data_IF_959014781918
#
_entry.id   IF_959014781918
#
_cell.length_a   1.000
_cell.length_b   1.000
_cell.length_c   1.000
_cell.angle_alpha   90.00
_cell.angle_beta   90.00
_cell.angle_gamma   90.00
#
_symmetry.space_group_name_H-M   'P 1'
#
loop_
_entity.id
_entity.type
_entity.pdbx_description
1 polymer ?
#
# COMPACT_ATOMS: atom_id res chain seq x y z
N UNK A 1 -18.06 -34.81 10.24
CA UNK A 1 -19.40 -35.06 9.49
C UNK A 1 -20.39 -34.50 10.65
N UNK A 2 -20.83 -33.34 10.39
CA UNK A 2 -22.42 -32.98 10.74
C UNK A 2 -22.99 -32.28 10.08
N UNK A 3 -24.05 -32.31 10.06
CA UNK A 3 -24.85 -32.32 8.41
C UNK A 3 -24.98 -31.26 7.67
N UNK A 4 -24.85 -31.28 6.26
CA UNK A 4 -25.05 -30.34 5.27
C UNK A 4 -26.64 -30.58 4.84
N UNK A 5 -26.78 -29.46 5.47
CA UNK A 5 -28.28 -28.90 4.92
C UNK A 5 -27.96 -28.13 3.65
N UNK A 6 -28.09 -28.51 2.60
CA UNK A 6 -27.96 -28.12 0.90
C UNK A 6 -29.57 -27.47 1.33
N UNK A 7 -30.17 -26.54 0.56
CA UNK A 7 -31.21 -26.69 -0.05
C UNK A 7 -30.75 -25.53 -1.39
N UNK A 8 -31.38 -25.79 -2.79
CA UNK A 8 -30.79 -25.43 -3.66
C UNK A 8 -32.36 -24.43 -4.16
N UNK A 9 -31.91 -23.43 -4.68
CA UNK A 9 -32.61 -22.84 -6.36
C UNK A 9 -31.30 -22.24 -6.86
N UNK A 10 -31.63 -22.04 -8.26
CA UNK A 10 -31.97 -22.41 -9.40
C UNK A 10 -31.14 -22.25 -10.65
N UNK A 11 -30.76 -23.12 -11.49
CA UNK A 11 -29.94 -22.54 -12.88
C UNK A 11 -30.30 -21.52 -13.90
N UNK A 12 -28.77 -20.08 -13.51
CA UNK A 12 -29.17 -18.94 -14.38
C UNK A 12 -30.22 -18.28 -12.96
N UNK A 13 -30.00 -17.66 -12.01
CA UNK A 13 -29.95 -16.26 -11.29
C UNK A 13 -30.48 -15.42 -12.01
N UNK A 14 -32.31 -15.10 -11.97
CA UNK A 14 -32.41 -14.12 -12.16
C UNK A 14 -31.97 -12.78 -12.15
N UNK A 15 -30.86 -12.75 -11.87
CA UNK A 15 -30.37 -10.92 -12.10
C UNK A 15 -29.65 -10.64 -13.01
N UNK A 16 -28.85 -9.26 -13.27
CA UNK A 16 -28.30 -8.65 -14.59
C UNK A 16 -27.56 -7.74 -13.77
N UNK A 17 -26.11 -8.06 -14.65
CA UNK A 17 -24.85 -7.13 -14.15
C UNK A 17 -25.27 -5.78 -14.05
N UNK A 18 -24.76 -4.91 -13.64
CA UNK A 18 -24.68 -3.53 -13.21
C UNK A 18 -25.10 -2.64 -14.49
N UNK A 19 -23.88 -2.93 -15.62
CA UNK A 19 -24.18 -2.63 -16.90
C UNK A 19 -25.51 -2.87 -17.85
N UNK A 20 -25.60 -3.64 -17.31
CA UNK A 20 -27.15 -4.22 -18.24
C UNK A 20 -28.47 -3.82 -17.75
N UNK A 21 -28.51 -3.06 -16.65
CA UNK A 21 -29.69 -2.14 -16.14
C UNK A 21 -30.22 -1.21 -17.15
N UNK A 22 -31.61 -0.72 -16.94
CA UNK A 22 -32.33 0.18 -17.47
C UNK A 22 -32.94 1.35 -16.99
N UNK A 23 -33.24 2.59 -17.04
CA UNK A 23 -33.81 3.41 -16.60
C UNK A 23 -34.98 2.85 -15.80
N UNK A 24 -35.97 3.34 -14.86
CA UNK A 24 -37.00 3.06 -14.33
C UNK A 24 -37.00 2.45 -13.04
N UNK A 25 -38.63 1.91 -12.90
CA UNK A 25 -38.69 0.33 -11.70
C UNK A 25 -38.46 -0.69 -12.25
N UNK A 26 -37.23 -1.38 -11.80
CA UNK A 26 -36.93 -2.85 -12.34
C UNK A 26 -37.58 -3.95 -11.37
N UNK A 27 -37.77 -4.95 -12.81
CA UNK A 27 -38.16 -6.48 -12.34
C UNK A 27 -36.98 -6.85 -12.07
N UNK A 28 -36.13 -6.82 -12.80
CA UNK A 28 -34.64 -7.50 -12.56
C UNK A 28 -34.15 -7.49 -11.25
N UNK A 29 -33.25 -8.35 -10.59
CA UNK A 29 -32.45 -8.25 -9.78
C UNK A 29 -30.83 -8.25 -9.85
N UNK A 30 -30.43 -8.06 -9.01
CA UNK A 30 -28.78 -7.87 -8.94
C UNK A 30 -28.19 -8.35 -7.87
N UNK A 31 -27.35 -8.42 -7.95
CA UNK A 31 -26.25 -9.12 -7.24
C UNK A 31 -24.92 -8.39 -7.26
N UNK A 32 -24.09 -8.27 -5.48
CA UNK A 32 -23.33 -7.28 -5.26
C UNK A 32 -22.60 -7.21 -4.40
N UNK A 33 -21.41 -7.37 -3.90
CA UNK A 33 -20.67 -7.36 -2.66
C UNK A 33 -20.71 -5.70 -2.09
N UNK A 34 -21.15 -5.60 -0.87
CA UNK A 34 -21.36 -4.28 -0.29
C UNK A 34 -19.92 -3.74 -0.10
N UNK A 35 -19.30 -2.98 -0.67
CA UNK A 35 -17.95 -2.48 -0.47
C UNK A 35 -18.55 -1.86 0.31
N UNK A 36 -18.94 -0.66 0.63
CA UNK A 36 -18.89 0.55 1.46
C UNK A 36 -20.59 0.59 1.69
N UNK A 37 -20.53 1.33 3.10
CA UNK A 37 -21.98 2.42 3.25
C UNK A 37 -21.88 3.58 4.00
N UNK A 38 -22.42 4.71 4.04
CA UNK A 38 -22.36 5.74 4.72
C UNK A 38 -23.47 6.83 5.01
N UNK A 39 -23.83 7.59 5.76
CA UNK A 39 -24.92 8.63 5.99
C UNK A 39 -24.83 9.53 4.68
N UNK A 40 -25.75 9.36 4.04
CA UNK A 40 -25.95 11.11 2.85
C UNK A 40 -27.14 11.95 4.15
N UNK A 41 -26.01 13.50 4.47
CA UNK A 41 -26.72 14.53 5.21
C UNK A 41 -26.89 15.65 4.02
N UNK A 42 -27.60 16.25 4.10
CA UNK A 42 -27.75 17.73 3.35
C UNK A 42 -27.44 18.72 4.03
N UNK A 43 -26.01 19.07 3.29
CA UNK A 43 -25.25 20.23 3.40
C UNK A 43 -25.86 21.45 3.78
N UNK A 44 -26.59 21.84 2.65
CA UNK A 44 -27.39 23.25 2.45
C UNK A 44 -28.91 23.39 3.60
N UNK A 45 -29.26 22.49 4.57
CA UNK A 45 -30.32 22.29 5.32
C UNK A 45 -29.84 21.23 6.53
N UNK A 46 -28.78 22.24 7.26
CA UNK A 46 -28.30 21.90 8.46
C UNK A 46 -27.64 19.97 8.58
N UNK A 47 -27.01 19.81 7.86
CA UNK A 47 -27.19 18.01 7.63
C UNK A 47 -27.73 17.53 8.07
N UNK A 48 -29.28 17.89 7.63
CA UNK A 48 -30.26 16.84 7.59
C UNK A 48 -30.11 15.45 7.09
N UNK A 49 -30.41 14.57 8.22
CA UNK A 49 -30.11 13.12 7.04
C UNK A 49 -30.90 12.85 6.11
N UNK A 50 -30.37 12.54 5.04
CA UNK A 50 -31.28 11.95 3.89
C UNK A 50 -31.60 10.54 3.37
N UNK A 51 -30.73 9.76 3.75
CA UNK A 51 -30.91 8.23 3.72
C UNK A 51 -29.06 7.67 4.06
N UNK A 52 -29.15 6.72 3.42
CA UNK A 52 -28.05 5.91 3.40
C UNK A 52 -27.48 5.69 1.86
N UNK A 53 -26.03 5.77 1.89
CA UNK A 53 -25.76 5.63 0.13
C UNK A 53 -25.25 4.31 0.31
N UNK A 54 -25.30 3.83 -0.55
CA UNK A 54 -24.21 2.18 -0.73
C UNK A 54 -23.46 1.91 -1.84
N UNK A 55 -21.97 1.41 -1.71
CA UNK A 55 -21.38 1.21 -3.36
C UNK A 55 -21.29 -0.30 -2.98
N UNK A 56 -22.24 -1.15 -4.58
CA UNK A 56 -21.82 -2.20 -4.87
C UNK A 56 -20.98 -2.52 -5.95
N UNK A 57 -20.19 -3.70 -5.52
CA UNK A 57 -19.71 -4.29 -6.73
C UNK A 57 -19.65 -5.40 -7.52
N UNK A 58 -19.86 -5.18 -8.66
CA UNK A 58 -20.76 -7.44 -9.39
C UNK A 58 -19.57 -7.52 -10.29
N UNK A 59 -20.12 -9.02 -10.45
CA UNK A 59 -19.06 -9.32 -10.99
C UNK A 59 -18.35 -9.12 -12.77
N UNK A 60 -19.01 -8.27 -13.13
CA UNK A 60 -18.02 -7.74 -14.29
C UNK A 60 -17.49 -6.63 -13.90
N UNK A 61 -16.93 -6.88 -12.56
CA UNK A 61 -15.91 -5.61 -12.20
C UNK A 61 -16.90 -3.87 -11.86
N UNK A 62 -17.98 -4.26 -12.30
CA UNK A 62 -18.65 -2.93 -12.61
C UNK A 62 -19.14 -2.10 -10.83
N UNK A 63 -19.09 -0.97 -11.07
CA UNK A 63 -19.82 -0.50 -9.22
C UNK A 63 -20.90 0.25 -9.41
N UNK A 64 -21.42 0.55 -8.77
CA UNK A 64 -22.74 1.06 -8.99
C UNK A 64 -23.19 2.11 -7.58
N UNK A 65 -23.64 3.06 -7.30
CA UNK A 65 -24.02 3.17 -5.93
C UNK A 65 -25.33 3.18 -6.02
N UNK A 66 -25.97 3.12 -4.74
CA UNK A 66 -27.31 2.86 -4.27
C UNK A 66 -27.35 3.62 -3.25
N UNK A 67 -28.77 4.06 -3.48
CA UNK A 67 -29.36 5.19 -2.15
C UNK A 67 -30.57 4.61 -1.42
N UNK A 68 -30.44 4.58 -0.43
CA UNK A 68 -31.81 3.91 0.73
C UNK A 68 -32.29 5.23 1.29
N UNK A 69 -33.16 5.59 0.90
CA UNK A 69 -34.05 6.88 1.90
C UNK A 69 -34.53 7.02 3.06
N UNK A 70 -34.32 7.81 4.09
CA UNK A 70 -34.02 8.07 5.81
C UNK A 70 -35.25 7.53 6.24
N UNK A 71 -36.63 7.22 5.65
CA UNK A 71 -38.00 6.93 5.82
C UNK A 71 -37.67 4.84 5.98
N UNK A 72 -36.57 4.26 5.41
CA UNK A 72 -36.16 2.86 5.37
C UNK A 72 -35.10 2.71 5.97
N UNK A 73 -34.07 3.77 6.31
CA UNK A 73 -32.45 3.55 6.99
C UNK A 73 -32.88 2.46 7.79
N UNK A 74 -33.66 2.76 8.87
CA UNK A 74 -33.78 2.05 10.19
C UNK A 74 -34.07 0.34 9.83
N UNK A 75 -35.01 0.18 8.99
CA UNK A 75 -34.80 -1.10 8.56
C UNK A 75 -33.81 -1.84 7.84
N UNK A 76 -32.98 -1.61 6.95
CA UNK A 76 -31.89 -2.18 6.45
C UNK A 76 -30.78 -1.62 7.02
N UNK A 77 -30.47 -0.81 7.56
CA UNK A 77 -29.30 -0.28 8.93
C UNK A 77 -28.64 -2.21 9.42
N UNK A 78 -29.35 -2.32 9.97
CA UNK A 78 -29.08 -3.73 10.74
C UNK A 78 -28.73 -4.71 10.11
N UNK A 79 -28.98 -4.80 8.88
CA UNK A 79 -28.67 -5.98 8.21
C UNK A 79 -27.16 -5.21 7.18
N UNK A 80 -27.02 -4.14 6.88
CA UNK A 80 -25.87 -4.25 6.33
C UNK A 80 -24.49 -4.33 6.96
N UNK A 81 -23.77 -4.86 6.09
CA UNK A 81 -22.58 -5.13 6.89
C UNK A 81 -20.83 -5.17 5.66
N UNK A 82 -20.40 -4.38 5.60
CA UNK A 82 -19.15 -4.35 4.50
C UNK A 82 -18.75 -5.77 4.10
N UNK A 83 -18.78 -6.23 2.96
CA UNK A 83 -18.05 -7.03 2.22
C UNK A 83 -18.77 -8.66 2.51
N UNK A 84 -20.08 -8.36 2.38
CA UNK A 84 -21.11 -9.11 2.47
C UNK A 84 -21.94 -8.83 0.93
N UNK A 85 -22.61 -10.19 0.44
CA UNK A 85 -22.76 -10.50 -1.00
C UNK A 85 -24.56 -10.01 -0.94
N UNK A 86 -25.18 -9.33 -1.29
CA UNK A 86 -26.65 -8.65 -1.19
C UNK A 86 -27.18 -9.16 -2.52
N UNK A 87 -28.10 -10.14 -2.71
CA UNK A 87 -29.29 -10.27 -3.37
C UNK A 87 -30.09 -8.80 -2.98
N UNK A 88 -30.28 -7.98 -4.42
CA UNK A 88 -31.02 -6.91 -4.50
C UNK A 88 -32.23 -6.67 -5.27
N UNK A 89 -33.74 -7.11 -4.82
CA UNK A 89 -34.72 -6.81 -5.81
C UNK A 89 -35.65 -5.55 -5.62
N UNK A 90 -36.64 -5.58 -6.80
CA UNK A 90 -37.63 -4.56 -6.04
C UNK A 90 -37.27 -2.99 -6.13
N UNK A 91 -36.01 -2.74 -6.72
CA UNK A 91 -35.41 -1.10 -6.93
C UNK A 91 -35.79 -0.45 -8.01
N UNK A 92 -35.47 0.87 -8.20
CA UNK A 92 -35.96 2.08 -9.07
C UNK A 92 -34.55 2.04 -9.74
N UNK A 93 -33.90 2.15 -10.74
CA UNK A 93 -32.63 2.87 -11.76
C UNK A 93 -33.18 4.27 -11.51
N UNK A 94 -32.47 4.34 -11.24
CA UNK A 94 -32.16 6.29 -11.64
C UNK A 94 -30.99 6.87 -12.55
N UNK A 95 -30.94 7.42 -12.93
CA UNK A 95 -29.74 8.70 -13.16
C UNK A 95 -28.64 9.36 -12.19
N UNK A 96 -27.15 9.04 -12.28
CA UNK A 96 -26.18 9.90 -11.43
C UNK A 96 -26.52 11.23 -11.37
N UNK A 97 -26.52 11.95 -10.75
CA UNK A 97 -26.60 13.57 -10.56
C UNK A 97 -25.11 13.61 -10.30
N UNK A 98 -24.06 14.91 -11.33
CA UNK A 98 -23.10 15.09 -11.03
C UNK A 98 -22.62 15.55 -9.89
N UNK A 99 -23.48 15.74 -8.68
CA UNK A 99 -22.97 15.92 -7.38
C UNK A 99 -22.54 14.42 -6.59
N UNK A 100 -21.72 14.26 -5.85
CA UNK A 100 -21.46 13.39 -5.31
C UNK A 100 -21.40 11.97 -6.09
N UNK A 101 -21.03 11.99 -7.57
CA UNK A 101 -20.53 10.92 -8.22
C UNK A 101 -19.80 10.09 -7.60
N UNK A 102 -19.62 8.94 -7.26
CA UNK A 102 -17.90 8.06 -6.36
C UNK A 102 -17.92 7.08 -7.62
N UNK A 103 -18.81 6.69 -8.51
CA UNK A 103 -18.77 5.80 -9.31
C UNK A 103 -18.66 6.68 -10.94
N UNK A 104 -17.70 5.98 -12.04
CA UNK A 104 -17.91 6.00 -13.34
C UNK A 104 -19.33 6.03 -14.08
N UNK A 105 -20.03 5.08 -13.11
CA UNK A 105 -21.34 4.21 -13.29
C UNK A 105 -22.68 5.46 -13.99
N UNK A 106 -23.41 5.41 -14.96
CA UNK A 106 -24.56 6.26 -15.31
C UNK A 106 -25.79 6.14 -14.82
N UNK A 107 -25.86 5.19 -13.86
CA UNK A 107 -27.22 4.71 -13.07
C UNK A 107 -26.78 4.33 -11.76
N UNK A 108 -27.85 5.08 -11.00
CA UNK A 108 -28.00 4.71 -9.36
C UNK A 108 -28.74 3.79 -9.03
N UNK A 109 -28.52 3.11 -8.06
CA UNK A 109 -30.04 2.05 -7.54
C UNK A 109 -30.82 2.88 -6.64
N UNK A 110 -32.62 3.34 -6.32
CA UNK A 110 -32.93 3.43 -5.28
C UNK A 110 -33.83 2.67 -4.56
N UNK A 111 -34.10 2.60 -2.98
CA UNK A 111 -34.17 1.51 -2.56
C UNK A 111 -36.01 2.31 -2.35
N UNK A 112 -36.78 1.44 -2.96
CA UNK A 112 -38.66 1.48 -2.32
C UNK A 112 -38.54 0.76 -1.19
N UNK A 113 -40.32 1.29 -0.80
CA UNK A 113 -40.30 0.40 -0.04
C UNK A 113 -40.83 -1.17 0.00
N UNK A 114 -40.89 -1.64 -1.48
CA UNK A 114 -41.20 -2.45 -1.62
C UNK A 114 -39.10 -3.49 -1.93
N UNK A 115 -38.73 -2.50 -1.91
CA UNK A 115 -37.14 -3.36 -2.14
C UNK A 115 -36.92 -4.60 -0.81
N UNK A 116 -36.12 -5.56 -1.23
CA UNK A 116 -35.89 -6.66 -0.52
C UNK A 116 -33.91 -6.46 -0.57
N UNK A 117 -33.45 -7.18 0.52
CA UNK A 117 -31.80 -7.20 0.25
C UNK A 117 -32.18 -8.59 0.86
N UNK A 118 -31.17 -9.94 0.40
CA UNK A 118 -31.44 -11.17 0.81
C UNK A 118 -29.64 -11.47 0.77
N UNK A 119 -29.29 -11.68 1.87
CA UNK A 119 -27.63 -12.14 2.07
C UNK A 119 -27.71 -13.31 1.58
N UNK A 120 -26.76 -13.17 0.29
CA UNK A 120 -26.19 -14.68 -0.68
C UNK A 120 -25.24 -15.30 0.04
N UNK A 121 -25.27 -16.48 0.86
CA UNK A 121 -24.28 -17.37 0.93
C UNK A 121 -23.45 -17.50 0.04
N UNK A 122 -21.94 -17.38 0.30
CA UNK A 122 -20.67 -17.44 -0.70
C UNK A 122 -21.14 -18.03 -2.24
N UNK A 123 -22.26 -18.13 -2.87
CA UNK A 123 -22.64 -19.43 -4.14
C UNK A 123 -23.05 -18.38 -5.45
N UNK A 124 -21.56 -18.38 -6.29
CA UNK A 124 -21.71 -17.07 -7.28
C UNK A 124 -20.65 -17.32 -8.23
N UNK A 125 -20.29 -16.32 -9.26
CA UNK A 125 -19.84 -16.43 -10.35
C UNK A 125 -18.36 -14.91 -8.90
N UNK A 126 -16.99 -14.92 -9.26
CA UNK A 126 -16.17 -14.34 -8.60
C UNK A 126 -16.32 -13.31 -8.79
N UNK A 127 -16.89 -12.50 -7.49
CA UNK A 127 -16.75 -10.94 -7.18
C UNK A 127 -15.56 -10.84 -6.64
N UNK A 128 -14.97 -9.67 -6.98
CA UNK A 128 -13.94 -9.23 -6.02
C UNK A 128 -14.23 -8.40 -4.84
N UNK A 129 -13.03 -8.81 -4.08
CA UNK A 129 -13.47 -8.30 -2.54
C UNK A 129 -13.28 -6.70 -2.54
N UNK A 130 -12.27 -6.18 -3.24
CA UNK A 130 -12.18 -4.46 -3.29
C UNK A 130 -12.08 -4.27 -4.38
N UNK A 131 -12.92 -3.11 -4.74
CA UNK A 131 -12.47 -2.23 -6.11
C UNK A 131 -12.18 -0.83 -6.28
N UNK A 132 -10.56 -0.66 -6.24
CA UNK A 132 -9.98 0.52 -6.09
C UNK A 132 -10.42 1.48 -7.22
N UNK A 133 -9.94 2.58 -7.49
CA UNK A 133 -10.46 3.50 -8.77
C UNK A 133 -9.46 4.66 -8.74
N UNK A 134 -8.09 3.99 -8.74
CA UNK A 134 -7.08 4.85 -8.84
C UNK A 134 -6.63 5.91 -10.16
N UNK A 135 -6.51 7.17 -9.60
CA UNK A 135 -6.50 8.17 -10.72
C UNK A 135 -4.75 9.26 -9.88
N UNK A 136 -4.20 9.57 -11.27
CA UNK A 136 -2.96 10.38 -11.02
C UNK A 136 -3.28 11.85 -10.67
N UNK A 137 -2.06 12.39 -10.52
CA UNK A 137 -1.91 13.81 -9.93
C UNK A 137 -2.28 14.75 -10.74
N UNK A 138 -2.23 14.79 -12.32
CA UNK A 138 -2.83 15.12 -13.38
C UNK A 138 -4.42 15.45 -13.10
N UNK A 139 -4.61 14.14 -13.20
CA UNK A 139 -6.04 14.26 -13.18
C UNK A 139 -6.91 14.57 -11.98
N UNK A 140 -6.09 14.64 -10.66
CA UNK A 140 -6.94 15.10 -9.37
C UNK A 140 -6.57 16.55 -9.83
N UNK A 141 -5.92 17.25 -10.35
CA UNK A 141 -6.11 18.60 -10.77
C UNK A 141 -7.45 18.94 -11.45
N UNK A 142 -7.43 18.34 -12.02
CA UNK A 142 -8.52 18.53 -13.15
C UNK A 142 -10.08 18.10 -12.51
N UNK A 143 -9.77 17.33 -11.41
CA UNK A 143 -11.14 17.04 -11.17
C UNK A 143 -11.58 17.40 -9.50
N UNK A 144 -10.86 18.63 -9.45
CA UNK A 144 -10.47 19.12 -8.19
C UNK A 144 -12.13 19.73 -7.91
N UNK A 145 -12.49 19.91 -7.05
CA UNK A 145 -14.17 20.43 -6.28
C UNK A 145 -15.26 18.88 -6.81
N UNK A 146 -14.58 17.68 -7.37
CA UNK A 146 -15.44 16.73 -7.48
C UNK A 146 -15.41 15.36 -6.75
N UNK A 147 -14.94 15.29 -5.50
CA UNK A 147 -15.03 14.42 -4.23
C UNK A 147 -14.33 13.21 -4.79
N UNK A 148 -12.85 12.75 -5.01
CA UNK A 148 -12.53 12.00 -5.97
C UNK A 148 -11.38 11.03 -4.94
N UNK A 149 -10.71 9.84 -4.70
CA UNK A 149 -10.15 8.69 -4.30
C UNK A 149 -8.22 8.58 -4.70
N UNK A 150 -7.67 8.55 -3.78
CA UNK A 150 -6.18 8.38 -3.74
C UNK A 150 -5.13 7.47 -3.56
N UNK A 151 -3.75 7.15 -3.91
CA UNK A 151 -3.28 6.36 -3.60
C UNK A 151 -1.74 7.44 -3.27
N UNK A 152 -1.38 6.86 -1.91
CA UNK A 152 -0.25 7.70 -1.43
C UNK A 152 0.33 7.18 0.05
N UNK A 153 0.99 7.90 0.58
CA UNK A 153 1.89 7.70 1.83
C UNK A 153 1.75 8.57 3.41
N UNK A 154 1.52 8.67 4.21
CA UNK A 154 1.41 9.55 5.15
C UNK A 154 2.83 9.79 5.54
N UNK A 155 3.05 11.09 5.60
CA UNK A 155 4.51 11.41 5.78
C UNK A 155 4.86 11.82 7.41
N UNK A 156 3.55 12.69 7.56
CA UNK A 156 3.08 13.35 9.23
C UNK A 156 2.08 13.40 9.17
N UNK A 157 1.35 13.63 10.68
CA UNK A 157 0.34 13.42 11.16
C UNK A 157 -0.04 14.83 11.94
N UNK A 158 -0.48 15.77 11.96
CA UNK A 158 -0.32 17.24 12.58
C UNK A 158 -1.60 17.00 13.35
N UNK A 159 -2.56 17.33 14.46
CA UNK A 159 -3.93 17.52 15.11
C UNK A 159 -3.52 17.44 16.75
N UNK A 160 -4.35 17.59 17.23
CA UNK A 160 -4.74 17.68 18.88
C UNK A 160 -5.62 16.13 19.24
N UNK A 161 -5.00 15.95 20.41
CA UNK A 161 -5.68 14.88 21.04
C UNK A 161 -5.25 13.49 20.15
N UNK A 162 -3.73 13.28 19.59
CA UNK A 162 -3.47 12.13 18.62
C UNK A 162 -3.93 11.18 19.51
N UNK A 163 -3.83 10.79 21.30
CA UNK A 163 -3.88 9.38 21.45
C UNK A 163 -5.20 9.48 22.00
N UNK A 164 -6.21 9.83 21.89
CA UNK A 164 -7.46 9.67 21.56
C UNK A 164 -8.21 9.40 20.68
N UNK A 165 -8.35 7.92 20.61
CA UNK A 165 -9.00 7.30 19.52
C UNK A 165 -10.77 7.69 19.72
N UNK A 166 -11.45 7.77 20.53
CA UNK A 166 -12.51 8.41 20.43
C UNK A 166 -12.67 10.39 20.17
N UNK A 167 -11.79 10.67 19.59
CA UNK A 167 -11.63 12.55 19.14
C UNK A 167 -11.72 12.50 17.95
N UNK A 168 -13.52 13.25 17.68
CA UNK A 168 -13.80 13.87 16.62
C UNK A 168 -13.20 15.18 15.77
N UNK A 169 -12.30 15.71 16.82
CA UNK A 169 -11.35 16.88 16.57
C UNK A 169 -10.74 16.44 15.01
N UNK A 170 -10.33 17.92 14.22
CA UNK A 170 -9.68 17.44 13.23
C UNK A 170 -8.50 17.40 13.08
N UNK A 171 -7.92 15.97 11.80
CA UNK A 171 -6.59 15.73 12.01
C UNK A 171 -5.95 16.53 10.58
N UNK A 172 -4.96 16.76 10.46
CA UNK A 172 -4.19 17.17 9.12
C UNK A 172 -2.94 16.48 8.85
N UNK A 173 -2.99 15.18 8.12
CA UNK A 173 -2.26 14.50 7.42
C UNK A 173 -1.17 15.45 6.07
N UNK A 174 0.18 14.64 6.51
CA UNK A 174 1.00 15.02 5.00
C UNK A 174 0.83 13.84 4.03
N UNK A 175 0.45 13.83 3.48
CA UNK A 175 0.23 12.98 1.97
C UNK A 175 1.09 12.60 1.23
N UNK A 176 2.01 11.60 0.35
CA UNK A 176 3.08 11.55 -0.20
C UNK A 176 2.36 10.96 -1.59
N UNK A 177 1.90 11.63 -2.35
CA UNK A 177 1.17 11.07 -3.73
C UNK A 177 2.38 10.58 -4.44
N UNK A 178 3.56 11.29 -4.84
CA UNK A 178 4.55 10.81 -5.22
C UNK A 178 6.05 11.22 -4.92
N UNK A 179 7.24 11.58 -5.70
CA UNK A 179 8.49 11.40 -5.00
C UNK A 179 9.07 12.62 -4.82
N UNK A 180 8.35 13.71 -5.20
CA UNK A 180 8.49 14.80 -4.97
C UNK A 180 7.15 16.11 -4.56
N UNK A 181 6.02 14.62 -4.60
CA UNK A 181 4.30 15.48 -4.07
C UNK A 181 3.88 15.46 -3.03
N UNK A 182 3.47 16.35 -2.25
CA UNK A 182 3.23 16.29 -0.78
C UNK A 182 2.18 16.88 -0.83
N UNK A 183 0.47 16.67 -0.87
CA UNK A 183 -0.52 17.43 -0.12
C UNK A 183 -0.51 17.29 1.28
N UNK A 184 -2.11 17.96 1.33
CA UNK A 184 -2.13 18.29 2.67
C UNK A 184 -3.82 17.88 2.89
N UNK A 185 -3.94 16.58 3.93
CA UNK A 185 -5.18 16.17 3.70
C UNK A 185 -6.41 16.51 5.02
N UNK A 186 -7.15 16.99 5.39
CA UNK A 186 -7.88 17.12 6.57
C UNK A 186 -8.87 16.17 6.46
N UNK A 187 -8.73 15.55 7.62
CA UNK A 187 -9.58 14.47 8.29
C UNK A 187 -10.61 14.68 9.49
N UNK A 188 -12.19 14.41 9.36
CA UNK A 188 -12.67 15.25 10.30
C UNK A 188 -13.79 14.30 10.49
N UNK A 189 -14.65 14.16 12.45
CA UNK A 189 -15.28 14.13 12.61
C UNK A 189 -14.93 12.47 12.93
N UNK A 190 -15.84 11.04 12.84
CA UNK A 190 -15.89 9.74 12.90
C UNK A 190 -14.86 9.33 11.85
N UNK A 191 -14.36 9.68 10.21
CA UNK A 191 -12.94 9.62 10.16
C UNK A 191 -11.73 10.08 10.52
N UNK A 192 -11.69 11.09 11.49
CA UNK A 192 -10.85 11.41 12.20
C UNK A 192 -10.61 10.42 13.37
N UNK A 193 -11.71 9.79 13.81
CA UNK A 193 -11.61 9.06 14.97
C UNK A 193 -11.19 7.68 14.88
N UNK A 194 -11.48 7.28 14.00
CA UNK A 194 -11.60 5.73 12.80
C UNK A 194 -10.27 5.78 12.55
N UNK A 195 -9.24 7.13 12.04
CA UNK A 195 -7.72 6.98 11.99
C UNK A 195 -7.21 7.20 13.37
N UNK A 196 -7.81 7.89 14.34
CA UNK A 196 -6.77 7.80 15.43
C UNK A 196 -6.78 6.31 16.29
N UNK A 197 -7.86 5.86 15.98
CA UNK A 197 -8.18 4.44 16.61
C UNK A 197 -6.91 3.90 15.94
N UNK A 198 -6.43 3.58 14.58
CA UNK A 198 -5.84 2.76 13.98
C UNK A 198 -4.25 3.17 14.68
N UNK A 199 -3.96 4.44 14.67
CA UNK A 199 -2.60 4.71 15.19
C UNK A 199 -2.74 4.57 16.63
N UNK A 200 -3.39 4.05 17.32
CA UNK A 200 -3.58 3.86 18.68
C UNK A 200 -3.21 2.53 18.54
N UNK A 201 -3.64 1.69 17.70
CA UNK A 201 -3.48 0.14 17.51
C UNK A 201 -1.64 0.05 17.41
N UNK A 202 -0.81 0.38 17.16
CA UNK A 202 0.44 0.32 17.20
C UNK A 202 1.30 0.12 15.44
N UNK A 203 -0.06 -0.05 15.10
CA UNK A 203 0.75 -0.41 13.16
C UNK A 203 0.99 0.09 12.53
N UNK A 204 1.65 1.84 12.90
CA UNK A 204 1.39 3.06 12.15
C UNK A 204 2.66 3.44 11.75
N UNK A 205 3.54 3.18 11.60
CA UNK A 205 5.51 3.63 11.28
C UNK A 205 5.67 2.96 9.82
N UNK A 206 5.23 1.99 8.92
CA UNK A 206 5.20 1.73 8.02
C UNK A 206 3.75 1.30 6.62
N UNK A 207 3.00 1.10 7.73
CA UNK A 207 1.58 0.69 6.74
C UNK A 207 0.99 2.17 5.63
N UNK A 208 1.09 1.36 4.22
CA UNK A 208 0.89 2.47 3.19
C UNK A 208 -0.64 1.97 3.36
N UNK A 209 -1.30 3.86 3.24
CA UNK A 209 -2.54 3.91 3.58
C UNK A 209 -2.89 4.15 2.27
N UNK A 210 -3.75 3.45 1.62
CA UNK A 210 -4.77 3.72 0.70
C UNK A 210 -6.10 4.32 0.93
N UNK A 211 -6.24 5.52 0.58
CA UNK A 211 -6.93 6.87 0.60
C UNK A 211 -8.08 7.01 0.01
N UNK A 212 -9.29 6.20 0.50
CA UNK A 212 -10.15 6.36 -1.21
C UNK A 212 -11.36 7.51 -0.46
N UNK A 213 -12.42 7.81 -1.76
CA UNK A 213 -13.46 9.12 -1.42
C UNK A 213 -12.95 10.00 -0.81
N UNK A 214 -11.88 10.62 -0.95
CA UNK A 214 -11.61 11.89 -0.59
C UNK A 214 -12.18 13.06 -1.39
N UNK A 215 -12.10 14.37 -0.86
CA UNK A 215 -12.50 15.25 -1.85
C UNK A 215 -11.84 16.48 -1.94
N UNK A 216 -10.63 16.62 -3.10
CA UNK A 216 -9.61 17.50 -3.95
C UNK A 216 -10.38 18.84 -3.69
N UNK A 217 -9.25 19.62 -3.37
CA UNK A 217 -9.92 21.04 -3.31
C UNK A 217 -8.94 22.18 -3.96
N UNK A 218 -8.74 22.80 -4.57
CA UNK A 218 -7.84 24.19 -4.64
C UNK A 218 -7.62 25.31 -3.67
N UNK A 219 -6.57 25.39 -3.03
CA UNK A 219 -7.08 26.67 -2.59
C UNK A 219 -5.38 27.32 -2.28
N UNK A 220 -5.61 28.74 -2.78
CA UNK A 220 -4.46 29.48 -3.12
C UNK A 220 -3.39 29.20 -4.36
N UNK A 221 -4.15 27.92 -5.47
CA UNK A 221 -3.14 27.41 -6.42
C UNK A 221 -2.06 26.29 -6.04
N UNK A 222 -2.80 26.06 -4.68
CA UNK A 222 -2.53 24.43 -4.04
C UNK A 222 -3.67 23.35 -3.76
N UNK A 223 -2.72 22.28 -4.09
CA UNK A 223 -4.24 20.65 -3.91
C UNK A 223 -4.38 20.53 -2.41
N UNK A 224 -5.19 20.61 -1.80
CA UNK A 224 -5.96 20.16 -0.54
C UNK A 224 -6.90 19.07 -0.56
N UNK A 225 -6.65 17.91 0.35
CA UNK A 225 -7.64 17.10 0.23
C UNK A 225 -8.72 17.08 1.62
N UNK A 226 -9.86 16.90 1.33
CA UNK A 226 -10.65 16.69 2.81
C UNK A 226 -11.20 15.26 2.66
N UNK A 227 -11.53 14.70 3.83
CA UNK A 227 -12.02 13.30 4.11
C UNK A 227 -13.46 13.51 3.73
N UNK A 228 -14.47 13.00 3.02
CA UNK A 228 -15.89 12.60 2.98
C UNK A 228 -16.67 11.31 4.30
N UNK A 229 -17.70 11.38 4.63
CA UNK A 229 -18.36 10.68 5.21
C UNK A 229 -18.06 8.81 4.71
N UNK A 230 -17.27 8.94 3.53
CA UNK A 230 -17.31 7.87 2.77
C UNK A 230 -15.50 7.10 2.92
N UNK A 231 -14.86 8.02 3.23
CA UNK A 231 -13.72 7.66 3.40
C UNK A 231 -12.69 6.91 4.13
N UNK A 232 -12.17 5.86 3.52
CA UNK A 232 -11.74 4.58 3.38
C UNK A 232 -10.37 4.77 3.50
N UNK A 233 -9.80 4.02 4.66
CA UNK A 233 -8.57 3.83 4.85
C UNK A 233 -7.84 2.11 4.89
N UNK A 234 -6.94 2.09 3.62
CA UNK A 234 -6.85 0.59 3.24
C UNK A 234 -5.42 0.36 3.86
N UNK A 235 -4.97 -0.29 4.81
CA UNK A 235 -3.64 -0.24 5.42
C UNK A 235 -3.28 -1.71 4.94
N UNK A 236 -1.84 -1.54 4.07
CA UNK A 236 -2.06 -3.21 4.23
C UNK A 236 -0.60 -3.95 5.29
N UNK A 237 -1.95 -4.39 5.68
CA UNK A 237 -1.27 -5.64 6.74
C UNK A 237 -0.52 -6.88 6.29
N UNK A 238 0.03 -6.81 5.64
CA UNK A 238 1.04 -8.32 5.11
C UNK A 238 1.84 -8.25 6.38
N UNK A 239 2.31 -9.52 6.86
CA UNK A 239 3.52 -10.14 7.86
C UNK A 239 4.61 -9.71 7.82
N UNK A 240 5.19 -8.74 6.83
CA UNK A 240 6.16 -8.06 7.10
C UNK A 240 5.80 -6.16 7.28
N UNK A 241 6.54 -6.14 8.14
CA UNK A 241 7.36 -4.90 8.31
C UNK A 241 8.23 -4.18 7.18
N UNK A 242 8.38 -4.64 6.46
CA UNK A 242 10.20 -4.87 5.41
C UNK A 242 9.27 -3.08 4.61
N UNK A 243 10.13 -2.49 4.44
CA UNK A 243 9.89 -1.33 3.72
C UNK A 243 9.78 -1.84 1.98
N UNK A 244 10.60 -2.73 1.86
CA UNK A 244 10.90 -3.03 0.89
C UNK A 244 9.39 -3.64 -0.32
N UNK A 245 8.45 -4.03 0.31
CA UNK A 245 7.09 -4.26 0.36
C UNK A 245 6.85 -3.69 -0.37
N UNK A 246 6.54 -2.15 0.40
CA UNK A 246 6.03 -1.23 0.55
C UNK A 246 6.14 -0.08 -1.07
N UNK A 247 7.48 -0.20 -1.32
CA UNK A 247 8.26 0.74 -3.04
C UNK A 247 7.83 -0.49 -3.83
N UNK A 248 7.50 -1.88 -3.85
CA UNK A 248 6.70 -2.03 -5.20
C UNK A 248 4.87 -2.10 -5.39
N UNK A 249 4.82 -1.58 -4.34
CA UNK A 249 3.12 -1.47 -3.97
C UNK A 249 3.02 0.02 -4.99
N UNK A 250 3.78 0.85 -4.33
CA UNK A 250 3.52 2.02 -4.71
C UNK A 250 3.77 2.26 -6.56
N UNK A 251 5.19 1.50 -6.79
CA UNK A 251 5.35 1.85 -8.12
C UNK A 251 4.46 1.01 -8.93
N UNK A 252 3.85 -0.33 -8.46
CA UNK A 252 2.43 -0.45 -9.29
C UNK A 252 1.62 0.41 -9.41
N UNK A 253 0.76 1.11 -8.47
CA UNK A 253 -0.03 1.86 -7.92
C UNK A 253 0.04 3.09 -8.94
N UNK A 254 1.41 3.77 -9.24
CA UNK A 254 1.81 4.36 -10.19
C UNK A 254 1.74 4.40 -11.59
N UNK A 255 1.94 2.81 -11.67
CA UNK A 255 2.52 2.55 -13.02
C UNK A 255 0.93 2.12 -13.74
N UNK A 256 0.09 0.97 -12.64
CA UNK A 256 -0.62 0.20 -13.85
C UNK A 256 -1.96 1.21 -13.27
N UNK A 257 -2.58 2.25 -14.23
CA UNK A 257 -3.65 2.48 -14.77
C UNK A 257 -5.14 1.74 -14.42
N UNK A 258 -5.82 2.21 -13.65
CA UNK A 258 -7.34 2.01 -13.73
C UNK A 258 -7.06 0.50 -12.76
N UNK A 259 -6.06 0.42 -11.87
CA UNK A 259 -5.75 -0.83 -10.92
C UNK A 259 -7.03 -1.35 -10.16
N UNK A 260 -8.08 -1.83 -10.21
CA UNK A 260 -9.42 -2.35 -9.73
C UNK A 260 -9.02 -3.14 -8.27
N UNK A 261 -7.46 -4.03 -8.16
CA UNK A 261 -7.74 -4.42 -6.79
C UNK A 261 -6.01 -4.85 -6.74
N UNK A 262 -5.49 -4.93 -6.11
CA UNK A 262 -4.60 -5.94 -5.61
C UNK A 262 -3.62 -7.17 -6.26
N UNK A 263 -4.59 -7.87 -6.49
CA UNK A 263 -4.74 -8.87 -7.44
C UNK A 263 -4.65 -8.37 -8.79
N UNK A 264 -5.35 -7.37 -9.20
CA UNK A 264 -5.71 -6.54 -10.51
C UNK A 264 -3.41 -6.29 -10.28
N UNK A 265 -3.27 -5.46 -9.58
CA UNK A 265 -1.99 -4.76 -9.27
C UNK A 265 -0.64 -5.67 -9.51
N UNK A 266 -1.12 -7.14 -9.08
CA UNK A 266 -0.33 -8.24 -8.86
C UNK A 266 -0.41 -9.03 -10.45
N UNK A 267 -1.47 -8.94 -11.56
CA UNK A 267 -1.92 -9.38 -12.71
C UNK A 267 -0.96 -8.79 -14.17
N UNK A 268 0.11 -9.66 -14.80
CA UNK A 268 0.86 -9.04 -15.72
C UNK A 268 0.47 -10.23 -17.04
N UNK A 269 0.26 -9.58 -18.20
CA UNK A 269 -0.15 -10.76 -19.11
C UNK A 269 -1.38 -11.53 -18.90
N UNK A 270 -2.04 -11.09 -17.82
CA UNK A 270 -3.21 -12.11 -17.60
C UNK A 270 -2.76 -13.51 -16.38
N UNK A 271 -1.59 -13.09 -16.15
CA UNK A 271 -1.12 -14.24 -14.75
C UNK A 271 -1.26 -13.26 -13.27
N UNK A 272 -1.64 -13.62 -12.52
CA UNK A 272 -1.74 -13.30 -11.50
C UNK A 272 -0.35 -13.31 -10.52
N UNK A 273 0.66 -12.40 -10.36
CA UNK A 273 1.86 -12.93 -9.73
C UNK A 273 1.62 -13.28 -7.86
N UNK A 274 2.44 -13.91 -7.51
CA UNK A 274 2.56 -14.70 -6.13
C UNK A 274 2.91 -13.09 -5.39
N UNK A 275 3.75 -12.22 -6.03
CA UNK A 275 4.14 -11.06 -5.11
C UNK A 275 4.30 -9.86 -5.50
N UNK A 276 4.09 -8.34 -5.38
CA UNK A 276 4.12 -7.14 -5.82
C UNK A 276 5.54 -7.03 -6.24
N UNK A 277 6.71 -7.76 -5.94
CA UNK A 277 7.99 -7.36 -6.71
C UNK A 277 8.41 -8.74 -7.73
N UNK A 278 7.40 -9.48 -7.87
CA UNK A 278 7.33 -10.21 -8.54
C UNK A 278 6.30 -10.06 -10.08
N UNK A 279 5.46 -9.20 -9.71
CA UNK A 279 4.29 -8.34 -10.82
C UNK A 279 5.10 -7.11 -10.85
N UNK A 280 6.19 -6.87 -10.52
CA UNK A 280 7.07 -5.17 -10.96
C UNK A 280 7.81 -5.30 -11.86
N UNK A 281 8.88 -6.76 -11.53
CA UNK A 281 9.98 -7.64 -12.52
C UNK A 281 9.44 -8.19 -13.75
N UNK A 282 7.72 -8.65 -13.30
CA UNK A 282 7.43 -8.82 -14.75
C UNK A 282 6.95 -8.21 -15.48
N UNK A 283 6.94 -7.12 -15.33
CA UNK A 283 6.66 -5.23 -16.33
C UNK A 283 7.44 -4.90 -16.49
N UNK A 284 8.68 -5.22 -15.93
CA UNK A 284 10.33 -4.53 -16.16
C UNK A 284 9.96 -2.92 -15.67
N UNK A 285 9.12 -3.31 -14.73
CA UNK A 285 9.47 -1.96 -13.48
C UNK A 285 10.53 -2.00 -12.71
N UNK A 286 11.44 -2.89 -12.31
CA UNK A 286 12.19 -2.99 -11.71
C UNK A 286 13.88 -2.92 -12.69
N UNK A 287 14.09 -1.94 -13.46
CA UNK A 287 15.32 -1.70 -13.81
C UNK A 287 16.35 -2.56 -12.93
N UNK A 288 16.95 -3.68 -13.57
CA UNK A 288 17.62 -4.83 -12.63
C UNK A 288 18.81 -4.30 -11.85
N UNK A 289 19.59 -4.97 -11.35
CA UNK A 289 20.78 -4.40 -10.34
C UNK A 289 21.42 -3.73 -11.00
N UNK A 290 21.48 -3.35 -12.07
CA UNK A 290 22.49 -2.23 -13.02
C UNK A 290 22.90 -0.83 -12.40
N UNK A 291 22.05 -0.32 -12.31
CA UNK A 291 22.10 0.78 -11.09
C UNK A 291 23.05 0.87 -10.14
N UNK A 292 23.24 0.09 -9.22
CA UNK A 292 24.12 -0.18 -8.58
C UNK A 292 25.27 -0.87 -8.68
N UNK A 293 24.89 -1.55 -9.92
CA UNK A 293 26.76 -1.81 -10.84
C UNK A 293 27.60 -0.79 -11.02
N UNK A 294 26.81 0.13 -11.52
CA UNK A 294 26.85 1.40 -12.27
C UNK A 294 27.43 1.77 -11.51
N UNK A 295 26.92 2.67 -10.22
CA UNK A 295 27.57 3.20 -9.00
C UNK A 295 27.96 2.94 -8.42
N UNK A 296 28.33 1.71 -8.33
CA UNK A 296 29.95 0.81 -7.61
C UNK A 296 31.10 1.17 -8.51
N UNK A 297 30.80 1.01 -9.80
CA UNK A 297 32.17 0.92 -10.89
C UNK A 297 32.42 2.86 -11.13
N UNK A 298 31.01 3.61 -10.79
CA UNK A 298 31.48 5.32 -10.86
C UNK A 298 32.55 5.31 -9.95
N UNK A 299 32.07 4.92 -8.24
CA UNK A 299 32.55 4.96 -7.42
C UNK A 299 33.47 4.94 -7.40
N UNK A 300 34.55 3.92 -7.68
CA UNK A 300 35.53 3.15 -7.69
C UNK A 300 36.79 3.68 -8.22
N UNK A 301 36.13 4.68 -8.98
CA UNK A 301 37.16 5.24 -9.79
C UNK A 301 37.85 6.63 -9.29
N UNK A 302 36.89 7.27 -8.11
CA UNK A 302 37.47 8.46 -7.04
C UNK A 302 37.36 8.18 -5.55
N UNK A 303 36.62 6.82 -5.54
CA UNK A 303 37.09 6.92 -3.79
C UNK A 303 38.04 5.78 -3.07
N UNK A 304 38.19 6.16 -1.96
CA UNK A 304 38.81 4.90 -1.23
C UNK A 304 38.02 3.92 -1.01
N UNK A 305 38.49 2.79 -1.12
CA UNK A 305 38.63 1.06 -0.43
C UNK A 305 37.57 1.57 0.54
N UNK A 306 37.81 2.03 1.87
CA UNK A 306 36.94 2.32 2.92
C UNK A 306 35.62 2.86 2.30
N UNK A 307 35.38 4.11 1.82
CA UNK A 307 34.38 4.78 1.62
C UNK A 307 33.54 3.55 0.45
N UNK A 308 34.13 2.53 -0.88
CA UNK A 308 33.58 2.34 -1.40
C UNK A 308 32.64 1.06 -0.55
N UNK A 309 33.63 0.16 0.58
CA UNK A 309 32.97 -0.66 1.61
C UNK A 309 31.29 0.33 2.66
N UNK A 310 31.63 1.38 2.41
CA UNK A 310 30.07 1.99 3.42
C UNK A 310 29.68 2.33 2.04
N UNK A 311 29.58 2.56 0.95
CA UNK A 311 28.75 2.95 -0.34
C UNK A 311 27.76 1.22 -0.55
N UNK A 312 28.60 0.13 -0.62
CA UNK A 312 28.05 -0.64 -0.47
C UNK A 312 27.56 -1.36 0.45
N UNK A 313 27.65 -1.25 1.50
CA UNK A 313 26.61 -1.33 2.90
C UNK A 313 25.58 -0.81 2.54
N UNK A 314 25.00 0.93 2.25
CA UNK A 314 24.29 1.25 2.68
C UNK A 314 23.22 0.94 1.22
N UNK A 315 23.86 0.39 0.14
CA UNK A 315 23.13 0.03 -1.31
C UNK A 315 22.16 -1.44 -0.46
N UNK A 316 23.34 -2.01 -0.18
CA UNK A 316 22.51 -3.57 0.63
C UNK A 316 21.65 -2.92 1.68
N UNK A 317 21.74 -1.91 2.41
CA UNK A 317 20.89 -1.76 3.71
C UNK A 317 19.47 -0.91 2.98
N UNK A 318 19.74 0.44 2.00
CA UNK A 318 18.94 1.06 1.57
C UNK A 318 18.38 1.03 0.04
N UNK A 319 19.04 0.41 -0.62
CA UNK A 319 18.65 -0.36 -2.10
C UNK A 319 18.36 -1.42 -1.87
N UNK A 320 17.34 -1.71 -2.86
CA UNK A 320 16.80 -3.32 -2.71
C UNK A 320 17.31 -4.43 -4.08
N UNK A 321 18.83 -4.59 -3.74
CA UNK A 321 19.43 -5.27 -4.70
C UNK A 321 18.77 -6.78 -4.65
N UNK A 322 18.63 -7.14 -5.78
CA UNK A 322 17.95 -7.92 -6.25
C UNK A 322 18.83 -9.31 -6.11
N UNK A 323 20.25 -9.47 -5.99
CA UNK A 323 20.88 -10.40 -6.72
C UNK A 323 22.16 -9.57 -6.36
N UNK A 324 22.32 -9.74 -4.67
CA UNK A 324 23.06 -9.21 -3.58
C UNK A 324 24.79 -10.34 -3.83
N UNK A 325 24.69 -10.74 -4.09
CA UNK A 325 25.89 -11.89 -4.89
C UNK A 325 26.74 -11.85 -5.98
N UNK A 326 25.53 -11.66 -7.32
CA UNK A 326 26.27 -10.82 -8.22
C UNK A 326 26.87 -9.23 -8.02
N UNK A 327 26.29 -7.99 -7.39
CA UNK A 327 26.46 -7.30 -7.13
C UNK A 327 28.26 -6.94 -6.23
N UNK A 328 28.26 -8.01 -5.28
CA UNK A 328 29.69 -8.26 -4.43
C UNK A 328 30.59 -8.71 -5.43
N UNK A 329 30.37 -10.07 -6.25
CA UNK A 329 31.26 -10.39 -7.03
C UNK A 329 31.48 -9.50 -8.14
N UNK A 330 30.70 -8.85 -8.59
CA UNK A 330 31.06 -6.84 -9.20
C UNK A 330 32.32 -6.57 -8.39
N UNK A 331 31.92 -6.19 -7.21
CA UNK A 331 32.71 -4.99 -6.78
C UNK A 331 33.90 -5.51 -5.72
N UNK A 332 33.52 -6.19 -5.34
CA UNK A 332 34.60 -6.53 -4.09
C UNK A 332 36.49 -6.56 -4.15
N UNK A 333 36.97 -7.13 -5.27
CA UNK A 333 38.31 -6.71 -5.60
C UNK A 333 38.62 -5.37 -5.36
N UNK A 334 37.62 -4.19 -5.89
CA UNK A 334 38.25 -2.86 -5.06
C UNK A 334 37.82 -2.36 -4.34
N UNK A 335 36.93 -2.80 -3.20
CA UNK A 335 36.68 -2.88 -2.27
C UNK A 335 37.70 -3.39 -1.22
N UNK A 336 38.84 -4.42 -1.51
CA UNK A 336 39.44 -4.89 -0.87
C UNK A 336 41.02 -4.50 -0.93
N UNK A 337 41.47 -3.38 -2.01
CA UNK A 337 42.68 -2.61 -2.67
C UNK A 337 43.54 -2.14 -1.38
N UNK A 338 42.71 -1.80 -0.49
CA UNK A 338 43.32 -1.23 0.66
C UNK A 338 43.54 -2.58 2.22
N UNK A 339 43.17 -3.89 1.78
CA UNK A 339 42.90 -4.99 2.59
C UNK A 339 44.41 -5.43 2.57
N UNK A 340 45.27 -5.77 2.20
CA UNK A 340 46.88 -6.12 2.48
C UNK A 340 47.61 -5.02 2.83
N UNK A 341 47.64 -4.01 2.62
CA UNK A 341 48.89 -2.51 3.48
C UNK A 341 47.81 -2.52 4.65
N UNK A 342 46.55 -2.41 5.38
CA UNK A 342 46.15 -2.68 6.66
C UNK A 342 46.69 -3.66 7.06
N UNK A 343 46.26 -4.91 6.92
CA UNK A 343 46.87 -6.59 7.58
C UNK A 343 48.24 -6.39 8.05
N UNK A 344 49.53 -5.48 6.39
CA UNK A 344 50.57 -5.52 6.77
C UNK A 344 51.00 -4.88 8.50
N UNK A 345 50.24 -3.59 8.27
CA UNK A 345 50.43 -2.66 9.24
C UNK A 345 50.06 -3.17 10.62
N UNK A 346 49.13 -3.81 11.09
CA UNK A 346 47.80 -3.99 11.97
C UNK A 346 49.08 -5.38 12.89
N UNK A 347 49.48 -6.05 11.71
CA UNK A 347 50.99 -7.40 12.17
C UNK A 347 51.80 -7.13 12.31
N UNK A 348 52.31 -6.27 12.25
CA UNK A 348 53.68 -5.56 11.73
C UNK A 348 54.33 -6.35 11.27
N UNK A 349 54.00 -6.45 9.99
CA UNK A 349 54.75 -7.65 9.07
C UNK A 349 54.81 -7.29 7.92
N UNK A 350 55.77 -6.21 7.29
CA UNK A 350 55.48 -5.73 5.58
C UNK A 350 55.76 -6.62 4.64
N UNK A 351 56.20 -7.92 5.13
CA UNK A 351 56.48 -9.23 4.16
C UNK A 351 54.96 -10.15 4.02
N UNK A 352 53.59 -9.95 4.78
CA UNK A 352 52.57 -10.13 4.52
C UNK A 352 52.31 -10.09 3.24
N UNK A 353 52.19 -10.84 2.53
CA UNK A 353 51.32 -11.56 1.29
C UNK A 353 50.11 -12.16 1.44
N UNK A 354 48.79 -11.60 1.15
CA UNK A 354 47.65 -12.30 0.85
C UNK A 354 47.08 -12.66 -0.13
N UNK A 355 46.49 -14.10 -0.47
CA UNK A 355 45.56 -14.57 -1.53
C UNK A 355 44.52 -13.87 -1.82
N UNK A 356 43.83 -14.15 -2.84
CA UNK A 356 42.44 -13.73 -3.15
C UNK A 356 42.01 -14.26 -2.11
N UNK A 357 41.31 -15.14 -1.68
CA UNK A 357 40.40 -15.71 -1.00
C UNK A 357 41.05 -15.52 0.59
N UNK A 358 41.51 -14.65 0.97
CA UNK A 358 42.13 -13.98 2.23
C UNK A 358 41.74 -12.78 2.00
N UNK A 359 42.33 -11.94 0.88
CA UNK A 359 41.26 -10.45 0.87
C UNK A 359 39.81 -10.72 0.51
N UNK A 360 39.60 -11.75 0.26
CA UNK A 360 38.16 -11.07 0.26
C UNK A 360 37.58 -11.63 1.46
N UNK A 361 37.71 -12.51 2.22
CA UNK A 361 37.40 -12.64 3.94
C UNK A 361 37.92 -11.74 4.86
N UNK A 362 38.69 -11.08 4.77
CA UNK A 362 38.99 -9.30 5.56
C UNK A 362 37.97 -8.54 5.19
N UNK A 363 37.55 -8.51 3.77
CA UNK A 363 37.04 -7.45 3.52
C UNK A 363 35.34 -7.75 4.30
N UNK A 364 35.12 -8.89 3.84
CA UNK A 364 34.08 -9.53 4.45
C UNK A 364 33.92 -8.90 5.76
N UNK A 365 34.83 -9.17 6.61
CA UNK A 365 34.16 -8.74 7.98
C UNK A 365 34.64 -7.38 8.50
N UNK A 366 35.57 -6.32 7.48
CA UNK A 366 35.14 -4.73 7.34
C UNK A 366 33.59 -4.67 7.01
N UNK A 367 33.00 -5.17 6.18
CA UNK A 367 31.57 -5.36 5.94
C UNK A 367 30.92 -5.67 6.95
N UNK A 368 30.68 -6.69 7.85
CA UNK A 368 30.18 -7.11 8.75
C UNK A 368 30.37 -6.02 9.82
N UNK A 369 31.25 -5.68 10.00
CA UNK A 369 31.45 -4.35 10.88
C UNK A 369 30.43 -3.05 10.90
N UNK A 370 30.89 -2.78 9.20
CA UNK A 370 29.83 -1.56 8.81
C UNK A 370 28.12 -1.76 9.05
N UNK A 371 27.76 -3.08 8.47
CA UNK A 371 26.25 -3.45 9.03
C UNK A 371 26.02 -3.49 10.45
N UNK A 372 26.97 -3.96 11.35
CA UNK A 372 26.42 -3.86 12.31
C UNK A 372 26.32 -2.47 13.06
N UNK A 373 26.99 -1.37 12.65
CA UNK A 373 26.73 0.21 12.99
C UNK A 373 25.26 0.41 12.10
N UNK A 374 24.34 -0.33 11.53
CA UNK A 374 22.93 0.05 11.15
C UNK A 374 22.04 -0.89 11.73
N UNK A 375 22.21 -2.26 12.79
CA UNK A 375 21.86 -2.77 13.47
C UNK A 375 21.63 -3.76 12.22
N UNK A 376 22.16 -4.35 11.10
CA UNK A 376 22.38 -5.44 10.47
C UNK A 376 23.53 -6.03 10.39
N UNK A 377 22.91 -7.68 10.34
CA UNK A 377 24.31 -8.43 9.56
C UNK A 377 24.35 -9.02 8.59
N UNK A 378 25.21 -9.32 7.79
CA UNK A 378 25.60 -10.52 6.59
C UNK A 378 24.69 -11.58 6.88
N UNK A 379 24.23 -12.09 7.80
CA UNK A 379 23.24 -13.17 8.51
C UNK A 379 22.18 -12.41 7.68
N UNK A 380 21.68 -11.47 7.70
CA UNK A 380 20.41 -10.85 6.79
C UNK A 380 20.63 -11.20 5.12
N UNK A 381 21.41 -11.33 4.93
CA UNK A 381 21.54 -11.57 3.37
C UNK A 381 22.35 -12.95 2.75
N UNK A 382 21.37 -14.42 2.86
CA UNK A 382 21.49 -15.40 2.96
C UNK A 382 22.36 -15.93 1.37
N UNK A 383 22.61 -15.12 0.49
CA UNK A 383 22.82 -15.26 -0.41
C UNK A 383 24.43 -15.00 -0.31
N UNK A 384 24.88 -13.76 0.71
CA UNK A 384 25.95 -13.16 0.43
C UNK A 384 27.50 -14.34 1.28
N UNK A 385 28.13 -14.31 0.69
CA UNK A 385 29.33 -15.11 1.59
C UNK A 385 29.31 -14.66 3.07
N UNK A 386 29.51 -15.19 4.01
CA UNK A 386 29.67 -15.29 5.34
C UNK A 386 31.15 -15.56 6.00
N UNK A 387 31.64 -14.29 6.75
CA UNK A 387 32.58 -14.83 7.76
C UNK A 387 32.42 -15.85 8.74
N UNK A 388 33.85 -16.80 8.77
CA UNK A 388 34.38 -18.06 9.36
C UNK A 388 34.19 -17.48 10.61
N UNK A 389 33.48 -18.26 11.82
CA UNK A 389 33.67 -17.73 12.57
C UNK A 389 34.71 -17.91 13.70
N UNK A 390 36.25 -18.12 13.56
CA UNK A 390 37.16 -18.03 13.90
C UNK A 390 37.92 -16.83 13.95
N UNK A 391 38.01 -15.92 13.78
CA UNK A 391 38.70 -14.78 13.39
C UNK A 391 37.92 -13.34 14.26
N UNK A 392 36.48 -13.61 15.11
CA UNK A 392 35.76 -12.68 15.47
C UNK A 392 36.29 -12.23 16.78
N UNK A 393 37.32 -13.55 17.39
CA UNK A 393 37.73 -13.24 18.61
C UNK A 393 39.20 -12.16 19.37
N UNK A 394 39.83 -12.34 17.61
CA UNK A 394 41.17 -11.60 18.14
C UNK A 394 40.96 -9.90 17.56
N UNK A 395 40.20 -9.88 17.09
CA UNK A 395 40.12 -8.27 17.18
C UNK A 395 39.54 -7.40 18.13
N UNK A 396 38.38 -7.78 18.97
CA UNK A 396 37.96 -7.41 20.15
C UNK A 396 38.93 -6.72 21.43
N UNK A 397 40.10 -7.53 21.45
CA UNK A 397 40.86 -7.34 22.58
C UNK A 397 41.57 -6.05 22.50
N UNK A 398 41.86 -5.46 21.96
CA UNK A 398 42.76 -4.28 21.74
C UNK A 398 42.30 -2.86 21.82
N UNK A 399 41.56 -2.73 22.63
CA UNK A 399 41.35 -1.30 23.36
C UNK A 399 40.86 -1.40 25.25
N UNK A 400 42.10 -1.18 25.68
CA UNK A 400 41.66 -1.27 27.50
C UNK A 400 40.92 0.68 27.14
N UNK A 401 40.20 0.88 27.99
CA UNK A 401 38.86 1.95 28.58
C UNK A 401 40.07 2.20 29.33
N UNK A 402 40.41 3.88 28.67
CA UNK A 402 40.91 4.40 29.98
C UNK A 402 39.86 5.45 30.76
N UNK A 403 39.90 5.15 31.99
CA UNK A 403 39.48 5.97 33.19
C UNK A 403 39.26 7.30 32.96
N UNK A 404 37.94 7.85 33.20
CA UNK A 404 37.80 8.80 33.21
C UNK A 404 37.92 9.77 34.71
N UNK A 405 39.16 11.18 34.83
CA UNK A 405 39.23 11.85 35.47
C UNK A 405 38.99 12.95 34.82
#
# INVERSE_FOLDING_TARGET
>A
MAEVDVVAIPSKANYVAFDALRLGRSTQQVVGRLLRFWDARNIKKDGQFMGIVLLLLDEKCSVIQAFIPAALASHFRQVLREGIIFNVSGFEVGRCTKLYKITDHPFLLRFLPATTIIEVSDVGPTIEREKFMLRNFDNLQALANTNIELPGQITFVQGSNLNDPTSTQRLVLRYRIDSSVIVYLSLWDDVAATFRAHLSSGDTIYSVMLITTVNPKMFGGNLYLNSTPATSFFFLQQHSTNPRVYQKVRILLNKVKGATSFDYLKTVGGVVHESFKAACHARGLLDGDKEWHDAMDEAAQWSTSYLLRSLFVLILIYCEVSEPLKLWSHCWESMADDVLRKQQRVLNFPQLELKAKELEKYTLIEIETLLRQHEKSLSDYPEMPQPEKSILEEGMEKHPEKPMV
#
